data_IF_064178312335
#
_entry.id   IF_064178312335
#
_cell.length_a   1.000
_cell.length_b   1.000
_cell.length_c   1.000
_cell.angle_alpha   90.00
_cell.angle_beta   90.00
_cell.angle_gamma   90.00
#
_symmetry.space_group_name_H-M   'P 1'
#
loop_
_entity.id
_entity.type
_entity.pdbx_description
1 polymer ?
#
# COMPACT_ATOMS: atom_id res chain seq x y z
N UNK A 1 -3.54 -14.20 -35.29
CA UNK A 1 -3.29 -12.93 -35.06
C UNK A 1 -1.65 -12.88 -34.73
N UNK A 2 -0.81 -11.70 -34.61
CA UNK A 2 0.93 -11.97 -34.24
C UNK A 2 0.23 -11.73 -32.84
N UNK A 3 0.81 -12.77 -31.86
CA UNK A 3 0.93 -12.03 -30.47
C UNK A 3 2.45 -11.88 -30.69
N UNK A 4 2.54 -11.18 -29.69
CA UNK A 4 3.86 -10.62 -29.89
C UNK A 4 4.54 -11.08 -27.71
N UNK A 5 5.57 -11.92 -28.07
CA UNK A 5 5.99 -12.02 -26.67
C UNK A 5 6.83 -11.24 -26.23
N UNK A 6 6.61 -10.17 -25.06
CA UNK A 6 7.50 -9.61 -23.83
C UNK A 6 8.71 -9.88 -22.65
N UNK A 7 9.92 -10.50 -22.90
CA UNK A 7 10.54 -11.04 -21.11
C UNK A 7 11.39 -12.36 -22.21
N UNK A 8 11.23 -12.88 -21.13
CA UNK A 8 12.27 -14.09 -21.33
C UNK A 8 11.33 -15.32 -21.09
N UNK A 9 11.95 -16.42 -21.69
CA UNK A 9 11.81 -17.78 -21.68
C UNK A 9 10.48 -18.57 -19.93
N UNK A 10 11.54 -17.87 -19.17
CA UNK A 10 10.38 -18.02 -17.57
C UNK A 10 9.62 -17.12 -16.92
N UNK A 11 10.30 -15.71 -17.79
CA UNK A 11 8.91 -14.60 -17.39
C UNK A 11 8.57 -13.83 -18.28
N UNK A 12 7.80 -14.13 -19.03
CA UNK A 12 7.02 -13.50 -20.23
C UNK A 12 5.56 -12.67 -19.79
N UNK A 13 5.22 -12.05 -21.20
CA UNK A 13 3.59 -10.91 -20.88
C UNK A 13 3.46 -11.39 -22.63
N UNK A 14 2.38 -11.27 -22.59
CA UNK A 14 1.81 -12.05 -24.09
C UNK A 14 1.01 -10.28 -24.35
N UNK A 15 0.92 -10.07 -26.01
CA UNK A 15 0.73 -8.63 -26.24
C UNK A 15 -0.04 -8.85 -27.06
N UNK A 16 -1.59 -8.40 -27.44
CA UNK A 16 -2.12 -8.32 -29.28
C UNK A 16 -2.63 -6.89 -29.33
N UNK A 17 -2.95 -6.41 -30.03
CA UNK A 17 -3.32 -4.65 -30.75
C UNK A 17 -4.74 -5.16 -30.25
N UNK A 18 -5.89 -6.05 -30.49
CA UNK A 18 -6.85 -5.90 -29.90
C UNK A 18 -6.82 -6.11 -28.22
N UNK A 19 -6.52 -6.75 -27.64
CA UNK A 19 -6.54 -7.27 -26.33
C UNK A 19 -5.49 -6.92 -25.54
N UNK A 20 -4.31 -6.64 -25.33
CA UNK A 20 -3.25 -5.33 -24.74
C UNK A 20 -2.77 -6.86 -24.24
N UNK A 21 -2.20 -6.27 -23.16
CA UNK A 21 -1.46 -7.22 -22.34
C UNK A 21 -1.93 -8.22 -22.01
N UNK A 22 -1.45 -9.82 -21.78
CA UNK A 22 -2.28 -10.32 -21.22
C UNK A 22 -0.88 -10.88 -19.83
N UNK A 23 -1.22 -10.63 -18.62
CA UNK A 23 -0.33 -10.83 -17.35
C UNK A 23 -1.17 -12.07 -16.47
N UNK A 24 -1.47 -12.96 -17.30
CA UNK A 24 -1.93 -14.26 -16.58
C UNK A 24 -1.07 -15.03 -16.42
N UNK A 25 0.04 -14.89 -16.95
CA UNK A 25 1.18 -15.65 -16.53
C UNK A 25 1.10 -17.18 -17.36
N UNK A 26 0.61 -17.99 -18.07
CA UNK A 26 0.70 -19.25 -19.16
C UNK A 26 1.58 -19.68 -18.95
N UNK A 27 2.06 -21.17 -18.87
CA UNK A 27 3.12 -22.24 -18.34
C UNK A 27 3.92 -22.14 -19.68
N UNK A 28 3.32 -21.44 -20.87
CA UNK A 28 4.50 -21.15 -21.92
C UNK A 28 3.46 -20.66 -23.20
N UNK A 29 4.23 -19.85 -23.97
CA UNK A 29 3.23 -18.43 -24.57
C UNK A 29 2.81 -18.85 -25.76
N UNK A 30 2.55 -20.04 -25.79
CA UNK A 30 1.95 -21.10 -27.08
C UNK A 30 0.42 -21.91 -26.19
N UNK A 31 0.61 -21.75 -24.51
CA UNK A 31 -0.57 -22.82 -23.80
C UNK A 31 -1.80 -22.02 -24.16
N UNK A 32 -2.85 -22.64 -24.12
CA UNK A 32 -4.07 -21.66 -23.93
C UNK A 32 -4.57 -21.08 -22.83
N UNK A 33 -5.14 -20.26 -23.15
CA UNK A 33 -5.64 -19.15 -21.91
C UNK A 33 -6.06 -19.42 -20.62
N UNK A 34 -5.43 -19.17 -19.61
CA UNK A 34 -5.73 -19.12 -17.88
C UNK A 34 -7.41 -18.75 -18.00
N UNK A 35 -7.80 -19.45 -17.08
CA UNK A 35 -9.08 -18.44 -16.41
C UNK A 35 -9.07 -18.90 -15.18
N UNK A 36 -9.75 -18.35 -13.87
CA UNK A 36 -10.57 -17.08 -14.59
C UNK A 36 -9.63 -16.14 -14.86
N UNK A 37 -10.14 -15.05 -15.47
CA UNK A 37 -9.35 -13.73 -16.15
C UNK A 37 -10.00 -12.57 -16.54
N UNK A 38 -9.38 -11.37 -15.86
CA UNK A 38 -10.13 -10.11 -15.30
C UNK A 38 -9.45 -9.58 -16.34
N UNK A 39 -10.12 -8.94 -17.41
CA UNK A 39 -9.40 -7.70 -18.49
C UNK A 39 -10.11 -6.14 -17.84
N UNK A 40 -8.79 -5.64 -17.29
CA UNK A 40 -9.07 -3.98 -17.19
C UNK A 40 -8.79 -3.19 -18.26
N UNK A 41 -9.60 -2.10 -18.16
CA UNK A 41 -9.78 -1.22 -19.49
C UNK A 41 -8.68 0.19 -18.55
N UNK A 42 -7.38 0.13 -18.82
CA UNK A 42 -6.91 1.36 -18.64
C UNK A 42 -6.47 2.40 -19.39
N UNK A 43 -6.36 3.73 -18.92
CA UNK A 43 -5.92 4.73 -19.74
C UNK A 43 -5.15 4.32 -21.30
N UNK A 44 -4.01 3.87 -21.06
CA UNK A 44 -3.13 3.38 -22.42
C UNK A 44 -3.54 2.28 -23.20
N UNK A 45 -3.83 1.17 -22.43
CA UNK A 45 -3.84 -0.19 -22.91
C UNK A 45 -4.98 -0.99 -22.15
N UNK A 46 -5.37 -2.30 -22.52
CA UNK A 46 -5.83 -3.21 -21.32
C UNK A 46 -4.85 -4.08 -21.10
N UNK A 47 -5.35 -4.54 -19.86
CA UNK A 47 -4.67 -5.53 -19.12
C UNK A 47 -5.37 -6.71 -18.60
N UNK A 48 -5.03 -7.80 -19.17
CA UNK A 48 -5.59 -9.23 -18.48
C UNK A 48 -5.15 -9.48 -17.66
N UNK A 49 -5.62 -10.19 -16.53
CA UNK A 49 -4.91 -10.55 -14.93
C UNK A 49 -5.79 -11.94 -14.89
N UNK A 50 -4.98 -12.72 -14.01
CA UNK A 50 -5.16 -13.86 -13.31
C UNK A 50 -5.77 -13.73 -11.34
N UNK A 51 -6.63 -13.67 -11.40
CA UNK A 51 -7.43 -13.19 -9.99
C UNK A 51 -6.27 -13.90 -8.99
N UNK A 52 -5.65 -15.23 -9.30
CA UNK A 52 -4.81 -16.74 -8.26
C UNK A 52 -3.47 -16.13 -8.33
N UNK A 53 -3.07 -15.21 -9.13
CA UNK A 53 -1.95 -14.53 -9.44
C UNK A 53 -1.43 -13.22 -9.29
N UNK A 54 -2.82 -12.43 -8.74
CA UNK A 54 -2.99 -11.23 -8.35
C UNK A 54 -3.09 -10.73 -6.99
N UNK A 55 -2.73 -9.59 -6.82
CA UNK A 55 -3.18 -9.39 -5.00
C UNK A 55 -3.07 -7.84 -5.25
N UNK A 56 -4.04 -7.40 -4.12
CA UNK A 56 -4.67 -6.20 -4.21
C UNK A 56 -3.28 -4.77 -2.93
N UNK A 57 -2.30 -4.43 -3.26
CA UNK A 57 -1.39 -4.27 -2.57
C UNK A 57 -2.13 -2.50 -2.04
N UNK A 58 -2.89 -2.09 -1.00
CA UNK A 58 -2.92 -0.44 0.47
C UNK A 58 -1.74 -0.77 1.13
N UNK A 59 -0.88 0.51 -0.04
CA UNK A 59 -0.14 1.39 0.70
C UNK A 59 0.25 2.27 1.50
N UNK A 60 0.50 2.57 2.83
CA UNK A 60 0.89 3.69 3.68
C UNK A 60 -0.31 4.14 3.42
N UNK A 61 -2.10 4.14 3.90
CA UNK A 61 -2.84 4.40 4.08
C UNK A 61 -3.17 4.97 5.56
N UNK A 62 -2.50 5.36 6.12
CA UNK A 62 -1.70 5.34 7.79
C UNK A 62 -2.05 6.35 8.25
N UNK A 63 -2.27 7.04 9.69
CA UNK A 63 -3.09 7.90 10.03
C UNK A 63 -1.87 9.21 10.23
N UNK A 64 -0.88 8.87 10.42
CA UNK A 64 0.67 9.50 10.07
C UNK A 64 0.49 10.62 8.84
N UNK A 65 -0.25 10.18 7.59
CA UNK A 65 -0.05 10.66 6.59
C UNK A 65 -1.83 11.57 6.22
N UNK A 66 -2.54 10.49 6.80
CA UNK A 66 -3.80 10.97 6.37
C UNK A 66 -4.60 11.78 7.63
N UNK A 67 -4.50 11.83 8.93
CA UNK A 67 -5.15 12.34 10.10
C UNK A 67 -5.24 13.22 10.26
N UNK A 68 -6.22 14.39 10.24
CA UNK A 68 -6.52 15.91 10.32
C UNK A 68 -6.25 15.93 11.83
N UNK A 69 -5.83 15.21 12.52
CA UNK A 69 -5.93 15.59 14.36
C UNK A 69 -4.02 15.18 14.21
N UNK A 70 -3.14 15.18 13.38
CA UNK A 70 -2.22 15.33 13.34
C UNK A 70 -1.31 16.96 12.27
N UNK A 71 -2.57 17.53 12.13
CA UNK A 71 -2.82 18.91 11.01
C UNK A 71 -2.61 18.27 9.55
N UNK A 72 -3.05 17.22 9.40
CA UNK A 72 -2.98 17.07 7.65
C UNK A 72 -4.07 17.74 7.06
N UNK A 73 -4.37 17.77 5.74
CA UNK A 73 -5.83 18.52 5.42
C UNK A 73 -7.05 17.51 5.37
N UNK A 74 -7.94 18.41 5.89
CA UNK A 74 -9.39 17.22 6.10
C UNK A 74 -10.02 17.16 5.06
N UNK A 75 -9.65 17.45 3.90
CA UNK A 75 -9.92 17.48 2.83
C UNK A 75 -8.77 17.14 1.55
N UNK A 76 -8.27 15.54 1.73
CA UNK A 76 -6.84 15.27 1.11
C UNK A 76 -7.91 14.19 -0.37
N UNK A 77 -6.72 14.24 -1.30
CA UNK A 77 -6.71 13.11 -2.52
C UNK A 77 -6.56 11.80 -1.66
N UNK A 78 -5.81 11.74 -0.48
CA UNK A 78 -5.68 10.77 0.68
C UNK A 78 -6.74 10.17 1.01
N UNK A 79 -7.38 11.40 1.12
CA UNK A 79 -8.71 10.53 1.86
C UNK A 79 -9.93 10.29 1.16
N UNK A 80 -10.03 10.82 -0.09
CA UNK A 80 -10.56 10.52 -0.98
C UNK A 80 -10.51 8.94 -1.44
N UNK A 81 -8.94 8.55 -1.60
CA UNK A 81 -8.77 7.35 -1.69
C UNK A 81 -8.98 6.27 -1.20
N UNK A 82 -9.07 6.51 0.42
CA UNK A 82 -9.86 5.59 0.93
C UNK A 82 -11.11 5.39 1.10
N UNK A 83 -12.54 6.29 0.66
CA UNK A 83 -13.50 6.37 0.47
C UNK A 83 -13.90 5.30 -1.11
N UNK A 84 -12.71 5.38 -1.49
CA UNK A 84 -12.87 4.46 -2.90
C UNK A 84 -12.19 3.18 -2.59
N UNK A 85 -11.54 3.03 -2.05
CA UNK A 85 -10.84 1.88 -1.84
C UNK A 85 -12.19 0.95 -0.55
N UNK A 86 -12.50 1.31 0.40
CA UNK A 86 -13.71 1.22 1.20
C UNK A 86 -15.05 0.52 0.55
N UNK A 87 -15.45 1.79 -0.48
CA UNK A 87 -16.51 1.10 -1.23
C UNK A 87 -17.34 0.67 -2.24
N UNK A 88 -15.65 0.79 -3.41
CA UNK A 88 -15.48 0.46 -4.96
C UNK A 88 -14.72 -0.68 -4.92
N UNK A 89 -13.18 -0.92 -4.38
CA UNK A 89 -12.09 -1.26 -5.17
C UNK A 89 -12.04 -2.94 -4.10
N UNK A 90 -11.61 -2.82 -2.80
CA UNK A 90 -11.57 -3.80 -1.78
C UNK A 90 -12.63 -4.79 -1.67
N UNK A 91 -14.57 -4.65 -2.06
CA UNK A 91 -15.37 -5.24 -2.14
C UNK A 91 -15.15 -6.12 -3.46
N UNK A 92 -14.79 -5.09 -4.62
CA UNK A 92 -14.80 -5.93 -5.69
C UNK A 92 -13.18 -6.96 -5.85
N UNK A 93 -12.37 -6.66 -5.32
CA UNK A 93 -11.32 -7.68 -5.07
C UNK A 93 -11.60 -8.58 -4.29
N UNK A 94 -12.12 -8.50 -3.62
CA UNK A 94 -12.61 -9.93 -2.33
C UNK A 94 -13.42 -10.61 -3.39
N UNK A 95 -14.68 -10.00 -4.11
CA UNK A 95 -15.58 -11.17 -4.87
C UNK A 95 -14.71 -11.38 -6.19
N UNK A 96 -13.89 -10.90 -6.27
CA UNK A 96 -13.23 -11.74 -7.55
C UNK A 96 -12.08 -12.53 -7.12
N UNK A 97 -11.94 -12.93 -5.80
CA UNK A 97 -10.79 -13.86 -5.03
C UNK A 97 -9.26 -13.26 -4.98
N UNK A 98 -8.96 -12.07 -5.03
CA UNK A 98 -7.93 -11.46 -5.25
C UNK A 98 -7.89 -11.27 -3.49
N UNK A 99 -6.34 -11.70 -3.20
CA UNK A 99 -5.92 -11.00 -1.68
C UNK A 99 -5.78 -10.00 -1.43
N UNK A 100 -5.95 -9.42 -0.52
CA UNK A 100 -5.72 -7.85 0.04
C UNK A 100 -4.56 -7.68 0.52
N UNK A 101 -3.44 -6.77 0.56
CA UNK A 101 -2.28 -7.08 0.85
C UNK A 101 -2.41 -5.56 1.65
N UNK A 102 -2.48 -5.41 2.98
CA UNK A 102 -2.05 -4.17 4.02
C UNK A 102 -0.55 -4.13 4.13
N UNK A 103 -0.05 -2.97 3.48
CA UNK A 103 1.43 -2.34 3.57
C UNK A 103 1.74 -1.59 3.90
N UNK A 104 2.28 -1.32 5.37
CA UNK A 104 1.57 -0.42 5.89
C UNK A 104 3.54 -0.09 7.19
N UNK A 105 4.16 1.09 6.99
CA UNK A 105 5.02 1.49 7.46
C UNK A 105 5.20 1.43 8.85
N UNK A 106 6.19 0.64 10.08
CA UNK A 106 6.20 0.30 11.43
C UNK A 106 7.30 -0.29 11.91
N UNK A 107 8.23 0.62 11.97
CA UNK A 107 9.48 0.82 12.62
C UNK A 107 9.80 0.13 13.88
N UNK A 108 10.53 -1.15 14.16
CA UNK A 108 11.00 -1.31 15.73
C UNK A 108 12.27 -0.32 16.29
N UNK A 109 12.24 -0.30 17.33
CA UNK A 109 13.58 0.26 17.99
C UNK A 109 15.08 0.13 17.41
N UNK A 110 15.20 -1.39 17.53
CA UNK A 110 15.94 -1.89 16.37
C UNK A 110 16.20 -1.50 15.02
N UNK A 111 15.09 -0.83 14.23
CA UNK A 111 15.32 -0.66 13.08
C UNK A 111 16.08 0.55 13.21
N UNK A 112 15.65 1.33 14.05
CA UNK A 112 16.59 2.67 14.08
C UNK A 112 17.57 2.73 13.99
N UNK A 113 18.44 1.98 14.76
CA UNK A 113 20.09 1.69 14.85
C UNK A 113 20.56 1.69 13.76
N UNK A 114 19.97 0.71 12.54
CA UNK A 114 20.33 0.46 11.37
C UNK A 114 19.72 1.73 10.33
N UNK A 115 18.85 2.74 10.56
CA UNK A 115 18.31 3.40 9.56
C UNK A 115 19.16 4.08 8.84
N UNK A 116 19.19 4.36 7.24
CA UNK A 116 19.71 5.15 6.33
C UNK A 116 19.37 6.10 7.12
N UNK A 117 20.45 7.09 6.72
CA UNK A 117 20.89 8.61 6.79
C UNK A 117 20.07 9.79 5.84
N UNK A 118 19.78 8.75 4.41
CA UNK A 118 19.06 9.70 3.59
C UNK A 118 17.23 9.40 3.96
N UNK A 119 16.90 7.87 4.74
CA UNK A 119 15.84 7.88 5.31
C UNK A 119 15.65 8.85 6.35
N UNK A 120 16.39 9.12 7.84
CA UNK A 120 16.74 9.29 8.06
C UNK A 120 16.06 11.29 8.30
N UNK A 121 17.12 11.62 7.65
CA UNK A 121 16.78 12.94 7.34
C UNK A 121 15.41 13.49 6.88
N UNK A 122 14.83 12.89 5.73
CA UNK A 122 13.53 13.35 5.72
C UNK A 122 12.83 13.20 6.59
N UNK A 123 12.70 12.59 7.88
CA UNK A 123 12.00 13.02 9.13
C UNK A 123 12.23 13.95 10.26
N UNK A 124 14.28 14.14 10.30
CA UNK A 124 14.68 15.25 10.90
C UNK A 124 14.30 16.18 10.78
N UNK A 125 13.85 16.72 9.24
CA UNK A 125 13.90 18.11 9.01
C UNK A 125 12.37 18.50 8.50
N UNK A 126 11.80 19.20 8.89
CA UNK A 126 10.49 19.31 9.10
C UNK A 126 10.23 20.29 6.73
N UNK A 127 10.88 18.98 6.30
CA UNK A 127 10.71 18.55 4.65
C UNK A 127 9.15 18.60 4.23
N UNK A 128 8.20 17.79 4.87
CA UNK A 128 6.92 17.77 4.58
C UNK A 128 5.80 18.88 4.68
N UNK A 129 5.45 18.86 3.40
CA UNK A 129 4.65 20.50 3.61
C UNK A 129 3.45 20.19 2.98
N UNK A 130 2.46 18.50 3.42
CA UNK A 130 1.21 18.27 3.06
C UNK A 130 0.59 18.08 4.61
N UNK A 131 0.91 19.64 4.87
CA UNK A 131 0.00 20.03 6.53
C UNK A 131 -0.33 21.37 6.25
N UNK A 132 -1.92 21.06 6.87
CA UNK A 132 -2.62 22.70 7.10
C UNK A 132 -1.61 23.79 7.33
N UNK A 133 -0.96 23.83 8.05
CA UNK A 133 0.27 24.54 8.92
C UNK A 133 1.55 23.74 9.04
N UNK A 134 2.56 24.66 8.85
CA UNK A 134 3.67 24.07 8.58
C UNK A 134 3.98 23.70 10.48
N UNK A 135 4.03 22.19 9.85
CA UNK A 135 4.56 20.93 11.39
C UNK A 135 5.26 20.02 11.29
N UNK A 136 6.09 20.11 12.38
CA UNK A 136 7.50 19.23 12.60
C UNK A 136 6.95 18.29 13.78
N UNK A 137 6.20 16.94 13.46
CA UNK A 137 6.33 15.96 14.35
C UNK A 137 7.32 14.95 14.98
N UNK A 138 8.02 15.79 14.91
CA UNK A 138 9.60 14.97 15.19
C UNK A 138 10.23 13.91 14.47
N UNK A 139 11.60 13.82 14.86
CA UNK A 139 12.62 12.96 14.38
C UNK A 139 11.59 11.66 14.25
N UNK A 140 12.07 10.45 13.31
CA UNK A 140 11.70 8.85 13.36
C UNK A 140 11.73 8.68 14.77
N UNK A 141 11.02 8.08 14.96
CA UNK A 141 11.27 7.33 16.91
C UNK A 141 11.16 8.57 17.89
N UNK A 142 10.89 9.63 17.67
CA UNK A 142 10.40 11.03 18.33
C UNK A 142 8.91 10.60 19.16
N UNK A 143 9.24 11.11 20.21
CA UNK A 143 7.59 11.30 20.78
C UNK A 143 6.58 12.23 19.89
N UNK A 144 5.10 12.01 19.15
CA UNK A 144 4.72 12.97 18.61
C UNK A 144 3.65 13.75 20.32
N UNK A 145 3.52 12.68 21.21
CA UNK A 145 2.40 13.55 22.23
C UNK A 145 1.41 13.07 21.77
N UNK A 146 0.38 13.90 23.24
CA UNK A 146 -1.15 14.15 22.65
C UNK A 146 -1.81 14.73 21.59
N UNK A 147 -2.63 13.89 21.08
CA UNK A 147 -3.54 14.55 20.13
C UNK A 147 -5.37 14.47 20.65
N UNK A 148 -6.07 15.89 20.51
CA UNK A 148 -6.74 16.65 20.92
C UNK A 148 -7.99 16.31 19.83
N UNK A 149 -8.79 14.92 20.12
CA UNK A 149 -10.09 14.79 18.88
C UNK A 149 -11.40 16.15 19.63
N UNK A 150 -12.37 15.99 18.30
CA UNK A 150 -13.60 16.99 18.66
C UNK A 150 -14.04 16.81 19.73
N UNK A 151 -14.15 15.85 20.47
CA UNK A 151 -15.16 15.17 21.69
C UNK A 151 -14.36 15.59 22.72
N UNK A 152 -13.29 16.54 22.43
CA UNK A 152 -12.19 16.78 23.67
C UNK A 152 -11.22 15.74 24.17
N UNK A 153 -11.33 14.49 23.92
CA UNK A 153 -10.40 13.01 24.04
C UNK A 153 -9.22 13.14 23.85
N UNK A 154 -8.18 13.03 24.52
CA UNK A 154 -6.80 13.22 24.30
C UNK A 154 -6.22 11.66 24.10
N UNK A 155 -5.69 11.72 22.54
CA UNK A 155 -4.83 10.47 22.33
C UNK A 155 -4.10 10.40 22.98
N UNK A 156 -3.03 9.52 23.04
CA UNK A 156 -1.88 9.05 22.57
C UNK A 156 -0.95 8.77 20.84
N UNK A 157 -0.17 10.13 20.17
CA UNK A 157 -0.27 9.60 18.94
C UNK A 157 0.77 9.01 18.87
N UNK A 158 1.84 8.08 20.00
CA UNK A 158 3.00 7.79 19.42
C UNK A 158 4.03 7.81 19.39
N UNK A 159 5.36 7.56 19.33
CA UNK A 159 6.44 7.73 18.24
C UNK A 159 6.16 7.83 16.95
N UNK A 160 6.74 8.45 16.76
CA UNK A 160 6.99 8.94 14.65
C UNK A 160 7.75 7.76 14.18
N UNK A 161 6.21 6.78 13.28
CA UNK A 161 6.70 5.89 12.72
C UNK A 161 6.80 4.35 13.14
N UNK A 162 6.90 4.78 14.41
CA UNK A 162 6.99 3.71 15.41
C UNK A 162 5.53 2.39 15.08
N UNK A 163 5.83 0.92 14.52
CA UNK A 163 5.14 -0.52 15.04
C UNK A 163 4.28 -0.34 15.90
N UNK A 164 2.82 -0.35 15.68
CA UNK A 164 1.66 -0.48 16.62
C UNK A 164 1.53 0.54 17.74
N UNK A 165 1.38 1.57 17.07
CA UNK A 165 1.11 2.91 17.58
C UNK A 165 0.23 3.39 16.77
N UNK A 166 -0.49 4.38 17.50
CA UNK A 166 -1.84 4.71 17.23
C UNK A 166 -1.40 5.80 15.60
N UNK A 167 -0.76 6.52 15.22
CA UNK A 167 -0.07 7.25 14.17
C UNK A 167 0.59 6.28 13.01
N UNK A 168 0.78 5.26 13.73
CA UNK A 168 0.69 4.02 11.89
C UNK A 168 0.03 2.87 11.77
N UNK A 169 -1.51 3.44 12.65
CA UNK A 169 -2.48 2.44 12.27
C UNK A 169 -3.07 2.89 11.00
N UNK A 170 -3.83 1.73 10.31
CA UNK A 170 -4.46 1.99 9.03
C UNK A 170 -5.44 3.43 9.55
N UNK A 171 -5.76 3.87 8.13
CA UNK A 171 -7.21 4.98 8.63
C UNK A 171 -8.42 4.08 9.18
N UNK A 172 -9.03 4.20 10.01
CA UNK A 172 -10.61 3.68 10.82
C UNK A 172 -11.26 3.17 10.11
N UNK A 173 -11.43 3.64 9.09
CA UNK A 173 -12.50 2.85 7.78
C UNK A 173 -11.89 1.91 6.95
N UNK A 174 -10.83 2.15 6.53
CA UNK A 174 -9.67 0.56 6.01
C UNK A 174 -9.38 -0.60 6.98
N UNK A 175 -9.03 -0.23 8.23
CA UNK A 175 -9.21 -0.88 9.45
C UNK A 175 -10.45 -1.70 10.03
N UNK A 176 -11.29 -0.91 9.74
CA UNK A 176 -12.77 -1.63 9.94
C UNK A 176 -13.05 -2.90 9.31
N UNK A 177 -12.88 -3.00 7.55
CA UNK A 177 -13.01 -3.65 6.77
C UNK A 177 -11.87 -4.31 6.69
N UNK A 178 -10.91 -4.59 7.44
CA UNK A 178 -9.52 -5.28 6.88
C UNK A 178 -9.97 -6.39 7.72
N UNK A 179 -10.06 -8.06 7.12
CA UNK A 179 -10.46 -8.96 7.70
C UNK A 179 -9.16 -10.05 7.82
N UNK A 180 -9.63 -11.45 8.84
CA UNK A 180 -8.21 -12.03 9.53
C UNK A 180 -7.55 -13.08 8.52
N UNK A 181 -7.93 -12.97 6.99
CA UNK A 181 -7.33 -13.65 6.24
C UNK A 181 -6.15 -12.68 5.09
N UNK A 182 -6.53 -11.70 5.50
CA UNK A 182 -5.78 -10.13 4.97
C UNK A 182 -4.62 -10.05 5.32
N UNK A 183 -3.71 -10.38 4.04
CA UNK A 183 -1.83 -10.16 4.57
C UNK A 183 -1.46 -8.67 5.18
N UNK A 184 -0.84 -8.99 6.26
CA UNK A 184 -0.42 -7.40 6.69
C UNK A 184 1.14 -7.97 7.19
N UNK A 185 1.98 -6.79 6.08
CA UNK A 185 3.46 -6.24 6.03
C UNK A 185 3.77 -5.10 6.64
N UNK A 186 4.36 -5.02 7.14
CA UNK A 186 4.74 -4.11 8.28
C UNK A 186 6.09 -3.86 7.45
N UNK A 187 6.50 -2.57 6.79
CA UNK A 187 8.13 -2.20 5.93
C UNK A 187 8.48 -1.16 7.01
N UNK A 188 10.02 -1.95 7.25
CA UNK A 188 10.75 -0.43 7.89
C UNK A 188 11.14 0.71 7.08
N UNK A 189 11.33 0.57 6.18
CA UNK A 189 12.10 1.44 5.29
C UNK A 189 11.11 2.19 4.00
N UNK A 190 11.29 3.05 3.02
CA UNK A 190 10.58 3.60 2.45
C UNK A 190 9.81 2.84 0.78
N UNK A 191 10.69 1.64 0.83
CA UNK A 191 10.61 0.66 -0.26
C UNK A 191 10.11 -1.18 0.23
N UNK A 192 9.10 -1.31 -0.08
CA UNK A 192 8.46 -2.08 0.41
C UNK A 192 8.46 -3.65 0.01
N UNK A 193 9.60 -3.72 -1.02
CA UNK A 193 10.41 -4.83 -1.67
C UNK A 193 11.96 -5.01 -0.99
N UNK A 194 12.19 -4.13 -0.35
CA UNK A 194 13.87 -3.83 0.08
C UNK A 194 13.50 -5.24 1.58
N UNK A 195 14.47 -6.30 1.45
CA UNK A 195 14.87 -7.19 2.76
C UNK A 195 13.93 -8.06 2.01
N UNK A 196 12.66 -8.73 1.37
CA UNK A 196 12.27 -9.56 0.53
C UNK A 196 10.93 -10.54 1.34
N UNK A 197 10.87 -9.73 2.56
CA UNK A 197 10.11 -9.88 3.78
C UNK A 197 8.21 -9.84 2.53
N UNK A 198 8.42 -8.81 1.48
CA UNK A 198 6.96 -8.87 0.93
C UNK A 198 6.76 -10.30 -0.45
N UNK A 199 7.98 -10.35 -0.70
CA UNK A 199 8.58 -11.26 -1.49
C UNK A 199 7.98 -12.86 -1.16
N UNK A 200 8.44 -13.04 0.35
CA UNK A 200 8.33 -14.20 0.95
C UNK A 200 6.27 -14.59 1.45
N UNK A 201 6.30 -13.44 1.82
CA UNK A 201 4.69 -13.55 2.25
C UNK A 201 3.32 -13.49 0.83
N UNK A 202 3.64 -13.22 0.00
CA UNK A 202 2.80 -13.42 -1.24
C UNK A 202 3.21 -14.55 -1.76
N UNK A 203 4.01 -15.21 -1.61
CA UNK A 203 4.55 -16.35 -2.41
C UNK A 203 4.39 -18.10 -1.38
N UNK A 204 3.52 -17.97 -0.28
CA UNK A 204 3.45 -18.85 0.85
C UNK A 204 1.73 -19.30 0.81
#
# INVERSE_FOLDING_TARGET
>A
MKVKIVGGKNNFWLWTKKDGFDLTHPPTPDSPPIYPRITLNTRAEKATIDPAKTALVVRDMQKYFLSPLLGRPPKSPGLAIVEKLVKDVIPVCRKAGIPVVWLGWGAKDSDLDDMPPSIARGFDFPLDKNFVKPTFLGSIGAEIGQVKCEDGTLIDAGRVMMRDQWNTEFHPSLKRIAEPQDIHINMNRLQGFWGGDCHRRCTA
#
